data_IF_898988739940
#
_entry.id   IF_898988739940
#
_cell.length_a   1.000
_cell.length_b   1.000
_cell.length_c   1.000
_cell.angle_alpha   90.00
_cell.angle_beta   90.00
_cell.angle_gamma   90.00
#
_symmetry.space_group_name_H-M   'P 1'
#
loop_
_entity.id
_entity.type
_entity.pdbx_description
1 polymer ?
#
# COMPACT_ATOMS: atom_id res chain seq x y z
N UNK A 1 -50.68 -0.69 -19.64
CA UNK A 1 -49.19 -0.80 -19.44
C UNK A 1 -49.27 -1.89 -17.73
N UNK A 2 -48.47 -2.88 -17.68
CA UNK A 2 -48.42 -4.09 -17.13
C UNK A 2 -48.11 -3.63 -15.83
N UNK A 3 -48.03 -3.60 -14.53
CA UNK A 3 -47.58 -3.35 -13.44
C UNK A 3 -46.22 -4.32 -12.94
N UNK A 4 -45.08 -4.21 -13.28
CA UNK A 4 -44.07 -5.10 -12.82
C UNK A 4 -43.43 -4.70 -11.58
N UNK A 5 -44.28 -5.41 -10.99
CA UNK A 5 -43.89 -5.89 -9.67
C UNK A 5 -41.88 -6.31 -9.27
N UNK A 6 -41.71 -5.07 -8.64
CA UNK A 6 -40.62 -5.13 -8.04
C UNK A 6 -40.05 -6.30 -7.34
N UNK A 7 -39.37 -7.09 -8.06
CA UNK A 7 -38.91 -8.49 -7.21
C UNK A 7 -38.18 -8.14 -5.49
N UNK A 8 -38.47 -9.10 -4.59
CA UNK A 8 -37.48 -8.68 -3.41
C UNK A 8 -36.19 -9.29 -3.93
N UNK A 9 -35.05 -8.61 -3.34
CA UNK A 9 -33.74 -7.89 -3.85
C UNK A 9 -32.84 -10.18 -3.14
N UNK A 10 -33.85 -10.42 -2.24
CA UNK A 10 -33.66 -11.83 -1.39
C UNK A 10 -33.73 -13.32 -2.60
N UNK A 11 -34.92 -13.05 -3.36
CA UNK A 11 -35.70 -13.72 -4.32
C UNK A 11 -34.14 -14.55 -5.61
N UNK A 12 -33.56 -15.10 -5.30
CA UNK A 12 -32.85 -15.86 -6.27
C UNK A 12 -33.41 -15.55 -8.01
N UNK A 13 -32.39 -15.16 -8.46
CA UNK A 13 -32.96 -14.65 -10.02
C UNK A 13 -33.16 -16.02 -11.15
N UNK A 14 -34.11 -16.42 -11.50
CA UNK A 14 -34.38 -17.71 -12.03
C UNK A 14 -35.20 -17.05 -13.20
N UNK A 15 -34.66 -17.88 -14.59
CA UNK A 15 -35.67 -17.45 -15.80
C UNK A 15 -34.52 -17.43 -17.02
N UNK A 16 -34.84 -17.39 -18.21
CA UNK A 16 -34.31 -16.80 -19.27
C UNK A 16 -33.48 -15.55 -19.69
N UNK A 17 -34.31 -14.63 -18.74
CA UNK A 17 -33.89 -12.63 -19.20
C UNK A 17 -32.20 -12.87 -17.37
N UNK A 18 -32.70 -14.27 -16.55
CA UNK A 18 -31.75 -14.10 -15.82
C UNK A 18 -30.15 -14.57 -16.10
N UNK A 19 -30.35 -15.28 -16.98
CA UNK A 19 -28.84 -15.85 -17.86
C UNK A 19 -28.34 -14.55 -18.63
N UNK A 20 -29.06 -13.22 -19.15
CA UNK A 20 -28.46 -11.89 -19.95
C UNK A 20 -27.64 -11.07 -18.50
N UNK A 21 -27.92 -11.58 -17.40
CA UNK A 21 -27.62 -10.33 -16.42
C UNK A 21 -26.58 -10.97 -15.62
N UNK A 22 -25.45 -11.92 -15.61
CA UNK A 22 -24.57 -12.67 -15.30
C UNK A 22 -23.74 -11.12 -14.89
N UNK A 23 -23.57 -11.11 -13.37
CA UNK A 23 -22.61 -10.19 -12.68
C UNK A 23 -21.36 -10.50 -13.10
N UNK A 24 -20.83 -9.79 -13.91
CA UNK A 24 -19.01 -9.57 -14.43
C UNK A 24 -18.02 -9.68 -12.75
N UNK A 25 -17.76 -11.02 -12.76
CA UNK A 25 -16.94 -11.39 -11.22
C UNK A 25 -15.47 -10.87 -11.74
N UNK A 26 -15.11 -9.70 -11.50
CA UNK A 26 -14.12 -8.98 -11.70
C UNK A 26 -13.21 -9.44 -10.73
N UNK A 27 -12.24 -10.42 -10.64
CA UNK A 27 -11.13 -11.09 -10.25
C UNK A 27 -10.18 -10.00 -9.93
N UNK A 28 -9.89 -9.65 -8.31
CA UNK A 28 -8.82 -8.51 -7.84
C UNK A 28 -7.62 -9.48 -7.72
N UNK A 29 -7.08 -9.38 -8.45
CA UNK A 29 -5.60 -10.64 -8.25
C UNK A 29 -5.01 -9.28 -7.33
N UNK A 30 -4.22 -9.67 -6.05
CA UNK A 30 -2.66 -8.38 -6.09
C UNK A 30 -1.92 -8.52 -6.58
N UNK A 31 -1.61 -7.41 -7.12
CA UNK A 31 -0.30 -7.21 -8.14
C UNK A 31 0.93 -7.86 -7.23
N UNK A 32 1.66 -8.62 -7.86
CA UNK A 32 2.89 -9.06 -7.43
C UNK A 32 3.96 -7.92 -7.46
N UNK A 33 4.41 -8.19 -5.79
CA UNK A 33 5.05 -6.46 -5.44
C UNK A 33 6.53 -6.80 -5.08
N UNK A 34 7.09 -6.26 -5.18
CA UNK A 34 8.83 -6.81 -4.51
C UNK A 34 8.68 -6.75 -3.47
N UNK A 35 9.13 -7.61 -2.13
CA UNK A 35 8.98 -7.16 -0.84
C UNK A 35 9.62 -6.50 -0.58
N UNK A 36 11.00 -5.87 -0.89
CA UNK A 36 11.65 -4.92 -0.10
C UNK A 36 10.63 -3.51 -0.17
N UNK A 37 9.93 -3.19 -2.16
CA UNK A 37 9.13 -2.23 -1.86
C UNK A 37 8.12 -1.84 -1.61
N UNK A 38 7.20 -3.58 -0.95
CA UNK A 38 6.12 -3.14 -0.15
C UNK A 38 6.63 -3.05 1.17
N UNK A 39 7.35 -3.84 1.77
CA UNK A 39 7.86 -3.06 3.12
C UNK A 39 7.89 -1.56 3.26
N UNK A 40 9.06 -1.26 2.53
CA UNK A 40 9.31 0.17 1.67
C UNK A 40 7.86 1.11 2.75
N UNK A 41 7.22 1.12 1.61
CA UNK A 41 5.94 1.32 1.35
C UNK A 41 4.85 1.49 2.84
N UNK A 42 5.15 0.44 3.53
CA UNK A 42 4.21 0.15 4.80
C UNK A 42 4.80 1.09 5.86
N UNK A 43 6.42 0.61 5.91
CA UNK A 43 6.86 0.99 6.99
C UNK A 43 7.92 2.69 6.94
N UNK A 44 8.15 3.51 6.10
CA UNK A 44 8.16 4.73 5.52
C UNK A 44 7.77 5.99 6.37
N UNK A 45 6.76 5.77 6.88
CA UNK A 45 6.33 6.26 8.26
C UNK A 45 7.36 6.42 8.99
N UNK A 46 8.21 5.19 9.54
CA UNK A 46 9.15 4.93 10.68
C UNK A 46 10.39 5.24 10.22
N UNK A 47 10.71 4.00 9.15
CA UNK A 47 11.89 4.66 7.94
C UNK A 47 12.39 5.66 8.23
N UNK A 48 11.76 6.58 7.26
CA UNK A 48 12.06 7.78 7.05
C UNK A 48 12.91 8.77 8.18
N UNK A 49 12.17 8.80 9.41
CA UNK A 49 12.76 9.81 10.69
C UNK A 49 14.02 9.27 11.00
N UNK A 50 14.03 7.80 11.22
CA UNK A 50 14.81 6.31 11.59
C UNK A 50 16.21 7.31 10.72
N UNK A 51 16.10 7.39 9.27
CA UNK A 51 17.41 7.47 8.36
C UNK A 51 17.65 8.97 8.95
N UNK A 52 17.07 9.83 8.63
CA UNK A 52 17.08 11.62 9.24
C UNK A 52 18.61 11.55 10.41
N UNK A 53 17.89 10.63 11.24
CA UNK A 53 18.08 10.77 12.51
C UNK A 53 19.86 9.79 12.62
N UNK A 54 19.69 8.71 11.92
CA UNK A 54 21.09 7.50 11.33
C UNK A 54 22.36 9.26 10.66
N UNK A 55 21.59 9.88 9.75
CA UNK A 55 22.70 10.81 8.82
C UNK A 55 23.22 11.84 9.67
N UNK A 56 22.28 12.43 10.90
CA UNK A 56 22.53 13.57 11.52
C UNK A 56 23.38 13.19 12.76
N UNK A 57 23.71 11.60 12.88
CA UNK A 57 24.54 11.18 13.96
C UNK A 57 25.99 11.12 13.14
N UNK A 58 25.70 10.17 12.01
CA UNK A 58 26.57 10.32 10.96
C UNK A 58 27.71 11.04 10.90
N UNK A 59 26.52 12.23 10.67
CA UNK A 59 27.58 13.66 10.49
C UNK A 59 28.55 13.97 11.98
N UNK A 60 27.87 13.97 12.65
CA UNK A 60 28.20 14.71 14.38
C UNK A 60 29.36 13.46 14.83
N UNK A 61 29.71 12.30 14.08
CA UNK A 61 30.95 11.68 14.59
C UNK A 61 32.16 11.72 13.59
N UNK A 62 31.38 12.34 12.04
CA UNK A 62 32.66 12.49 11.23
C UNK A 62 33.21 14.03 11.54
N UNK A 63 32.37 15.12 12.22
CA UNK A 63 33.06 16.58 12.86
C UNK A 63 34.08 15.57 13.83
N UNK A 64 33.29 15.36 14.63
CA UNK A 64 34.41 14.94 15.87
C UNK A 64 35.74 14.49 15.29
N UNK A 65 35.65 13.22 14.42
CA UNK A 65 37.09 12.97 14.08
C UNK A 65 37.50 14.04 13.30
N UNK A 66 37.10 14.71 12.71
CA UNK A 66 37.97 16.11 11.88
C UNK A 66 38.48 16.98 12.65
N UNK A 67 37.81 17.67 14.16
CA UNK A 67 38.18 18.27 15.22
C UNK A 67 39.70 17.24 15.33
N UNK A 68 39.33 16.04 16.18
CA UNK A 68 40.48 15.84 16.91
C UNK A 68 41.63 15.58 15.85
N UNK A 69 41.67 15.20 14.31
CA UNK A 69 42.42 15.37 13.69
C UNK A 69 43.09 16.61 13.59
N UNK A 70 42.60 17.40 13.20
CA UNK A 70 43.14 18.57 13.09
C UNK A 70 43.73 19.37 14.27
N UNK A 71 43.38 18.92 15.52
CA UNK A 71 44.11 19.18 17.14
C UNK A 71 45.44 18.36 17.28
N UNK A 72 45.34 17.11 16.33
CA UNK A 72 46.90 16.23 16.63
C UNK A 72 47.29 16.39 15.79
N UNK A 73 47.33 17.19 14.50
CA UNK A 73 48.26 17.82 13.79
C UNK A 73 48.80 19.19 14.34
#
# INVERSE_FOLDING_TARGET
MANKQKKKRNKAYTGVDAAITRPIVTKISAVNRNTVSQWWFDHKRIARPIIIAAIVVAIIIILIVQIVSLVSK
#
